data_IF_240087467583
#
_entry.id   IF_240087467583
#
_cell.length_a   1.000
_cell.length_b   1.000
_cell.length_c   1.000
_cell.angle_alpha   90.00
_cell.angle_beta   90.00
_cell.angle_gamma   90.00
#
_symmetry.space_group_name_H-M   'P 1'
#
loop_
_entity.id
_entity.type
_entity.pdbx_description
1 polymer ?
#
# COMPACT_ATOMS: atom_id res chain seq x y z
N UNK A 1 -13.58 -13.61 -14.55
CA UNK A 1 -13.34 -14.31 -15.73
C UNK A 1 -13.61 -15.58 -15.78
N UNK A 2 -13.93 -16.73 -16.80
CA UNK A 2 -14.69 -17.11 -17.33
C UNK A 2 -13.70 -18.02 -18.88
N UNK A 3 -13.78 -19.64 -18.41
CA UNK A 3 -13.37 -20.46 -20.27
C UNK A 3 -14.73 -20.42 -21.30
N UNK A 4 -14.12 -21.07 -22.00
CA UNK A 4 -15.32 -21.52 -23.34
C UNK A 4 -16.22 -22.08 -23.02
N UNK A 5 -16.14 -22.72 -21.79
CA UNK A 5 -17.36 -23.23 -21.20
C UNK A 5 -18.24 -22.73 -19.97
N UNK A 6 -17.85 -21.32 -20.18
CA UNK A 6 -18.36 -20.81 -18.91
C UNK A 6 -18.14 -20.69 -17.66
N UNK A 7 -17.26 -21.99 -17.33
CA UNK A 7 -16.71 -22.16 -15.85
C UNK A 7 -16.03 -20.78 -15.39
N UNK A 8 -15.96 -20.68 -13.92
CA UNK A 8 -15.26 -19.12 -13.29
C UNK A 8 -14.01 -19.85 -13.39
N UNK A 9 -13.05 -19.05 -13.69
CA UNK A 9 -12.04 -19.34 -13.66
C UNK A 9 -10.88 -18.70 -12.39
N UNK A 10 -11.58 -17.27 -12.02
CA UNK A 10 -11.11 -16.11 -11.03
C UNK A 10 -12.05 -14.64 -11.00
N UNK A 11 -11.58 -14.37 -10.38
CA UNK A 11 -11.78 -12.45 -10.60
C UNK A 11 -11.06 -11.90 -10.96
N UNK A 12 -11.32 -10.18 -11.36
CA UNK A 12 -9.99 -9.96 -10.91
C UNK A 12 -10.59 -8.20 -11.41
N UNK A 13 -9.83 -7.37 -11.69
CA UNK A 13 -10.05 -5.91 -12.24
C UNK A 13 -9.82 -6.08 -14.04
N UNK A 14 -11.01 -5.47 -14.53
CA UNK A 14 -10.72 -5.09 -15.89
C UNK A 14 -9.88 -3.58 -16.13
N UNK A 15 -8.56 -3.44 -16.91
CA UNK A 15 -7.71 -2.72 -17.56
C UNK A 15 -7.98 -2.61 -18.76
N UNK A 16 -7.71 -1.36 -19.31
CA UNK A 16 -7.51 -0.50 -20.58
C UNK A 16 -6.16 -0.58 -20.46
N UNK A 17 -5.19 -1.70 -21.23
CA UNK A 17 -3.40 -1.93 -21.62
C UNK A 17 -3.98 -3.14 -22.06
N UNK A 18 -2.22 -3.68 -22.27
CA UNK A 18 -2.13 -4.95 -23.06
C UNK A 18 -2.27 -5.78 -21.93
N UNK A 19 -2.85 -5.45 -20.67
CA UNK A 19 -2.95 -6.58 -20.00
C UNK A 19 -4.52 -7.03 -19.78
N UNK A 20 -5.72 -7.27 -20.20
CA UNK A 20 -6.31 -6.60 -20.26
C UNK A 20 -7.66 -6.97 -18.73
N UNK A 21 -6.99 -7.79 -17.83
CA UNK A 21 -7.54 -8.50 -16.68
C UNK A 21 -6.60 -8.81 -15.51
N UNK A 22 -6.42 -7.77 -14.79
CA UNK A 22 -5.32 -8.28 -13.88
C UNK A 22 -6.37 -8.99 -12.44
N UNK A 23 -5.89 -10.37 -12.05
CA UNK A 23 -6.37 -11.20 -11.28
C UNK A 23 -6.53 -10.98 -10.14
N UNK A 24 -7.44 -11.03 -8.77
CA UNK A 24 -7.02 -10.94 -7.63
C UNK A 24 -7.50 -12.32 -6.97
N UNK A 25 -8.12 -13.34 -7.95
CA UNK A 25 -8.05 -14.46 -6.94
C UNK A 25 -8.88 -15.59 -8.11
N UNK A 26 -7.94 -17.13 -7.91
CA UNK A 26 -8.34 -18.33 -8.73
C UNK A 26 -9.86 -18.38 -8.01
N UNK A 27 -10.56 -19.31 -8.85
CA UNK A 27 -11.59 -20.22 -8.45
C UNK A 27 -12.92 -19.40 -8.04
N UNK A 28 -13.74 -20.03 -7.56
CA UNK A 28 -14.77 -18.91 -6.59
C UNK A 28 -14.16 -19.04 -5.36
N UNK A 29 -14.20 -18.03 -4.95
CA UNK A 29 -14.25 -16.62 -3.59
C UNK A 29 -14.81 -15.55 -3.97
N UNK A 30 -15.19 -15.34 -2.66
CA UNK A 30 -16.45 -14.31 -2.49
C UNK A 30 -15.45 -12.93 -2.59
N UNK A 31 -15.89 -11.80 -2.95
CA UNK A 31 -14.97 -10.59 -2.96
C UNK A 31 -15.70 -9.44 -2.54
N UNK A 32 -15.66 -9.59 -0.80
CA UNK A 32 -16.32 -9.04 0.11
C UNK A 32 -15.17 -8.78 1.15
N UNK A 33 -15.30 -7.91 2.62
CA UNK A 33 -14.58 -6.93 3.55
C UNK A 33 -13.20 -8.33 3.57
N UNK A 34 -13.81 -9.87 4.31
CA UNK A 34 -12.82 -10.70 4.55
C UNK A 34 -12.15 -11.28 3.25
N UNK A 35 -12.40 -10.97 2.12
CA UNK A 35 -11.19 -10.75 1.37
C UNK A 35 -9.99 -10.09 1.50
N UNK A 36 -10.30 -9.01 1.65
CA UNK A 36 -9.49 -8.06 1.78
C UNK A 36 -8.79 -7.72 3.01
N UNK A 37 -9.43 -8.08 4.30
CA UNK A 37 -8.58 -8.42 5.70
C UNK A 37 -7.64 -9.39 5.50
N UNK A 38 -8.10 -10.79 5.00
CA UNK A 38 -7.00 -12.24 4.94
C UNK A 38 -5.99 -11.84 3.81
N UNK A 39 -5.94 -10.87 2.88
CA UNK A 39 -4.82 -10.19 2.05
C UNK A 39 -4.37 -9.60 2.42
N UNK A 40 -4.67 -8.73 3.33
CA UNK A 40 -3.54 -7.42 4.10
C UNK A 40 -3.18 -8.38 4.94
N UNK A 41 -3.33 -8.85 6.17
CA UNK A 41 -2.94 -9.40 7.24
C UNK A 41 -2.41 -10.25 6.82
N UNK A 42 -2.05 -11.38 5.94
CA UNK A 42 -0.90 -12.12 5.06
C UNK A 42 0.03 -11.32 5.07
N UNK A 43 -0.30 -10.21 3.77
CA UNK A 43 1.14 -9.77 3.89
C UNK A 43 1.81 -9.06 5.09
N UNK A 44 0.88 -8.64 5.80
CA UNK A 44 1.03 -7.89 7.26
C UNK A 44 2.41 -8.75 8.32
N UNK A 45 1.99 -10.27 8.12
CA UNK A 45 2.35 -11.22 9.34
C UNK A 45 3.90 -11.43 8.12
N UNK A 46 3.55 -11.28 6.54
CA UNK A 46 4.94 -11.65 6.23
C UNK A 46 6.36 -10.73 6.27
N UNK A 47 5.45 -9.53 6.70
CA UNK A 47 6.92 -8.07 6.68
C UNK A 47 6.74 -8.40 7.62
N UNK A 48 6.06 -8.65 9.41
CA UNK A 48 6.71 -9.00 10.62
C UNK A 48 8.31 -9.98 10.86
N UNK A 49 8.01 -11.02 9.91
CA UNK A 49 9.14 -11.73 10.06
C UNK A 49 10.39 -10.88 9.68
N UNK A 50 10.35 -10.04 8.79
CA UNK A 50 11.35 -9.52 8.47
C UNK A 50 12.18 -8.20 9.35
N UNK A 51 10.55 -7.53 9.79
CA UNK A 51 10.88 -6.37 10.82
C UNK A 51 11.81 -7.03 11.72
N UNK A 52 11.58 -7.65 12.54
CA UNK A 52 12.08 -8.31 13.65
C UNK A 52 13.58 -7.94 13.92
N UNK A 53 13.99 -8.45 12.76
CA UNK A 53 15.41 -8.02 12.26
C UNK A 53 15.83 -6.82 12.74
N UNK A 54 15.07 -5.69 13.03
CA UNK A 54 15.63 -4.05 12.77
C UNK A 54 15.11 -3.71 13.57
N UNK A 55 15.23 -3.30 14.77
CA UNK A 55 14.69 -2.28 16.02
C UNK A 55 14.50 -0.89 16.06
N UNK A 56 15.09 -0.94 14.62
CA UNK A 56 15.35 1.35 14.90
C UNK A 56 14.73 1.82 13.75
N UNK A 57 13.51 0.92 13.06
CA UNK A 57 12.79 1.37 12.26
C UNK A 57 11.16 1.42 11.85
N UNK A 58 10.33 2.37 11.80
CA UNK A 58 9.21 2.32 11.72
C UNK A 58 8.18 2.59 10.31
N UNK A 59 9.47 2.46 9.44
CA UNK A 59 8.59 2.30 7.91
C UNK A 59 9.04 1.59 7.00
N UNK A 60 8.31 0.87 6.54
CA UNK A 60 8.31 0.03 5.08
C UNK A 60 6.89 -0.28 4.56
N UNK A 61 7.05 -0.66 3.24
CA UNK A 61 5.90 -1.07 2.43
C UNK A 61 5.69 -2.48 3.19
N UNK A 62 3.92 -2.13 3.26
CA UNK A 62 3.15 -3.35 3.42
C UNK A 62 2.36 -4.04 2.46
N UNK A 63 2.19 -3.32 1.15
CA UNK A 63 1.53 -4.04 0.05
C UNK A 63 2.34 -3.75 -1.09
N UNK A 64 3.00 -4.72 -1.93
CA UNK A 64 3.40 -4.27 -3.23
C UNK A 64 3.07 -5.18 -4.43
N UNK A 65 1.36 -4.70 -4.57
CA UNK A 65 1.04 -5.14 -5.70
C UNK A 65 0.92 -6.59 -6.37
N UNK A 66 1.71 -6.54 -7.21
CA UNK A 66 1.32 -8.44 -8.00
C UNK A 66 2.14 -9.08 -6.40
N UNK A 67 3.26 -8.66 -6.31
CA UNK A 67 4.24 -9.73 -4.85
C UNK A 67 3.23 -9.84 -3.97
N UNK A 68 2.16 -9.37 -3.70
CA UNK A 68 0.79 -9.59 -2.33
C UNK A 68 -0.05 -10.23 -3.04
N UNK A 69 -0.44 -10.40 -4.49
CA UNK A 69 -1.13 -10.87 -4.90
C UNK A 69 -2.87 -9.76 -4.75
N UNK A 70 -1.76 -8.78 -4.69
CA UNK A 70 -3.02 -7.45 -5.16
C UNK A 70 -2.67 -6.44 -5.89
N UNK A 71 -2.70 -6.73 -7.34
CA UNK A 71 -2.22 -6.14 -8.27
C UNK A 71 -2.65 -4.48 -8.47
N UNK A 72 -1.81 -3.80 -8.42
CA UNK A 72 -2.41 -2.27 -8.67
C UNK A 72 -2.46 -1.47 -7.14
N UNK A 73 -2.06 -2.50 -6.04
CA UNK A 73 -2.73 -1.90 -4.66
C UNK A 73 -0.62 -1.45 -3.95
N UNK A 74 -0.76 -0.47 -3.52
CA UNK A 74 0.48 0.12 -3.09
C UNK A 74 0.11 0.53 -1.35
N UNK A 75 0.79 -0.08 -0.19
CA UNK A 75 0.45 0.46 0.83
C UNK A 75 1.80 0.63 1.70
N UNK A 76 1.91 1.84 1.88
CA UNK A 76 2.96 2.06 3.02
C UNK A 76 3.00 2.41 4.19
N UNK A 77 3.56 2.03 4.99
CA UNK A 77 3.52 2.46 6.86
C UNK A 77 4.40 3.19 7.33
N UNK A 78 4.51 4.43 7.70
CA UNK A 78 5.52 5.28 8.28
C UNK A 78 4.51 5.45 10.27
N UNK A 79 4.99 4.63 10.53
CA UNK A 79 5.00 4.73 12.13
C UNK A 79 3.07 4.44 12.29
N UNK A 80 2.62 5.29 12.43
CA UNK A 80 1.30 5.17 13.06
C UNK A 80 0.16 5.83 11.16
N UNK A 81 1.08 5.92 10.30
CA UNK A 81 0.45 6.79 8.99
C UNK A 81 0.06 5.34 8.47
N UNK A 82 -0.19 5.79 7.22
CA UNK A 82 -0.72 4.31 6.16
C UNK A 82 -1.17 5.11 5.34
N UNK A 83 -0.21 4.84 4.24
CA UNK A 83 -0.54 5.57 3.24
C UNK A 83 -0.81 4.18 1.54
N UNK A 84 -2.28 4.58 0.81
CA UNK A 84 -2.72 3.81 0.19
C UNK A 84 -2.21 4.69 -0.95
N UNK A 85 -1.71 3.65 -2.33
CA UNK A 85 -1.77 4.31 -3.47
C UNK A 85 -2.22 3.09 -4.49
N UNK A 86 -3.19 3.35 -5.12
CA UNK A 86 -4.26 2.74 -6.20
C UNK A 86 -3.44 3.13 -7.85
N UNK A 87 -3.35 1.82 -8.26
CA UNK A 87 -2.56 2.62 -9.81
C UNK A 87 -3.42 1.43 -11.04
N UNK A 88 -4.49 1.37 -10.40
CA UNK A 88 -5.90 1.06 -11.73
C UNK A 88 -7.25 1.58 -10.90
N UNK A 89 -8.06 2.20 -11.63
CA UNK A 89 -9.01 2.53 -11.36
C UNK A 89 -10.26 1.29 -10.78
N UNK A 90 -10.16 0.10 -11.06
CA UNK A 90 -10.78 -1.14 -10.52
C UNK A 90 -10.25 -1.02 -8.91
N UNK A 91 -9.16 -1.01 -8.73
CA UNK A 91 -8.33 -0.94 -7.66
C UNK A 91 -8.97 0.16 -6.52
N UNK A 92 -9.06 1.65 -6.96
CA UNK A 92 -9.50 2.28 -5.89
C UNK A 92 -10.96 2.52 -6.23
N UNK A 93 -11.95 1.71 -6.56
CA UNK A 93 -12.88 1.78 -6.31
C UNK A 93 -13.45 0.90 -5.78
N UNK A 94 -12.46 -0.07 -4.55
CA UNK A 94 -12.27 -0.92 -3.52
C UNK A 94 -11.87 0.06 -2.68
N UNK A 95 -11.75 0.96 -2.64
CA UNK A 95 -10.50 2.23 -2.03
C UNK A 95 -11.43 1.85 -0.10
N UNK A 96 -12.57 1.81 -0.49
CA UNK A 96 -13.55 1.92 1.30
C UNK A 96 -13.19 0.42 1.57
N UNK A 97 -13.50 -0.61 1.13
CA UNK A 97 -13.11 -2.05 1.25
C UNK A 97 -12.04 -2.07 2.07
N UNK A 98 -10.84 -1.91 1.25
CA UNK A 98 -9.67 -1.84 1.69
C UNK A 98 -8.94 -0.75 2.76
N UNK A 99 -10.04 0.31 2.42
CA UNK A 99 -9.97 0.94 3.90
C UNK A 99 -10.46 0.14 5.83
N UNK A 100 -11.62 0.29 5.21
CA UNK A 100 -12.88 -0.64 6.64
C UNK A 100 -11.93 -2.42 6.49
N UNK A 101 -10.79 -2.71 6.18
CA UNK A 101 -10.15 -3.93 6.15
C UNK A 101 -8.80 -3.53 6.83
N UNK A 102 -8.24 -2.27 6.66
CA UNK A 102 -7.01 -1.80 7.82
C UNK A 102 -7.39 -1.17 8.78
N UNK A 103 -8.96 -0.76 8.93
CA UNK A 103 -9.27 -0.33 10.32
C UNK A 103 -10.00 -1.56 10.99
N UNK A 104 -9.84 -2.77 10.93
CA UNK A 104 -9.94 -3.90 11.15
C UNK A 104 -8.93 -4.83 12.11
N UNK A 105 -7.85 -4.76 11.03
CA UNK A 105 -6.89 -5.49 11.15
C UNK A 105 -5.63 -4.32 12.47
N UNK A 106 -6.42 -3.51 12.61
CA UNK A 106 -5.05 -1.64 13.69
C UNK A 106 -6.66 -1.70 15.15
N UNK A 107 -7.46 -1.99 14.97
CA UNK A 107 -8.36 -2.37 15.97
C UNK A 107 -7.90 -1.53 17.00
N UNK A 108 -8.27 -0.64 17.71
CA UNK A 108 -7.82 -0.02 19.08
C UNK A 108 -6.69 0.64 18.83
N UNK A 109 -6.09 1.02 17.54
CA UNK A 109 -4.81 1.68 17.40
C UNK A 109 -5.04 3.09 16.45
N UNK A 110 -4.54 3.99 17.18
CA UNK A 110 -5.23 5.07 16.81
C UNK A 110 -3.63 5.74 15.16
N UNK A 111 -4.26 4.97 14.23
CA UNK A 111 -4.12 5.26 13.28
C UNK A 111 -4.99 6.39 11.90
N UNK A 112 -3.47 7.44 11.52
CA UNK A 112 -3.66 7.54 10.12
C UNK A 112 -4.05 7.08 8.99
N UNK A 113 -4.96 7.23 7.89
CA UNK A 113 -5.26 6.67 6.38
C UNK A 113 -4.93 7.77 5.55
N UNK A 114 -4.18 8.04 4.70
CA UNK A 114 -4.21 8.79 3.46
C UNK A 114 -4.11 8.10 2.40
N UNK A 115 -5.44 8.35 1.32
CA UNK A 115 -5.16 7.86 -0.26
C UNK A 115 -4.72 8.97 -0.85
N UNK A 116 -3.27 8.34 -1.35
CA UNK A 116 -2.46 9.68 -2.43
C UNK A 116 -2.62 8.38 -3.54
N UNK A 117 -3.81 7.99 -4.04
CA UNK A 117 -4.24 7.58 -5.66
C UNK A 117 -4.05 8.32 -6.83
N UNK A 118 -4.09 9.86 -6.46
CA UNK A 118 -4.47 10.91 -7.70
C UNK A 118 -3.70 10.81 -8.67
N UNK A 119 -2.64 10.66 -8.07
CA UNK A 119 -0.69 10.73 -9.04
C UNK A 119 -0.26 9.74 -9.91
N UNK A 120 -1.27 8.40 -9.72
CA UNK A 120 -1.03 6.95 -9.74
C UNK A 120 -2.22 6.63 -11.15
N UNK A 121 -3.37 7.25 -11.23
CA UNK A 121 -4.19 6.81 -11.77
C UNK A 121 -4.36 7.52 -13.17
N UNK A 122 -4.99 7.16 -14.32
CA UNK A 122 -4.88 8.02 -15.68
C UNK A 122 -6.23 9.40 -15.45
N UNK A 123 -5.29 10.26 -15.76
CA UNK A 123 -5.42 11.59 -15.03
C UNK A 123 -7.15 11.96 -15.55
N UNK A 124 -7.76 10.71 -16.55
CA UNK A 124 -9.33 11.84 -16.71
C UNK A 124 -10.17 11.11 -15.64
N UNK A 125 -9.84 9.88 -14.84
CA UNK A 125 -10.45 9.71 -13.64
C UNK A 125 -9.87 10.51 -12.13
N UNK A 126 -8.58 10.17 -12.48
CA UNK A 126 -7.88 11.43 -11.36
C UNK A 126 -8.33 12.22 -11.12
N UNK A 127 -8.54 13.32 -12.17
CA UNK A 127 -9.38 14.74 -12.06
C UNK A 127 -10.62 14.78 -11.49
N UNK A 128 -11.26 13.51 -10.76
CA UNK A 128 -12.22 13.77 -10.17
C UNK A 128 -12.15 13.43 -8.75
N UNK A 129 -10.64 12.64 -8.28
CA UNK A 129 -10.45 12.51 -7.02
C UNK A 129 -9.31 13.54 -5.96
N UNK A 130 -8.66 13.43 -5.27
CA UNK A 130 -7.45 14.19 -4.56
C UNK A 130 -7.41 13.44 -3.75
N UNK A 131 -5.86 13.65 -3.37
CA UNK A 131 -4.74 13.34 -2.00
C UNK A 131 -5.64 14.02 -1.22
N UNK A 132 -6.02 12.67 0.02
CA UNK A 132 -6.12 13.05 1.59
C UNK A 132 -6.29 12.39 2.75
N UNK A 133 -6.42 12.81 3.71
CA UNK A 133 -6.84 11.99 5.02
C UNK A 133 -8.05 11.56 4.70
N UNK A 134 -8.21 10.16 4.52
CA UNK A 134 -9.47 9.37 4.71
C UNK A 134 -9.94 8.94 6.30
N UNK A 135 -9.06 8.46 7.15
CA UNK A 135 -9.59 8.30 8.68
C UNK A 135 -7.98 8.64 9.47
N UNK A 136 -8.37 9.08 10.84
CA UNK A 136 -7.67 9.96 11.84
C UNK A 136 -7.12 11.62 11.30
N UNK A 137 -6.54 11.40 12.12
CA UNK A 137 -5.83 12.82 12.24
C UNK A 137 -4.10 12.38 11.90
N UNK A 138 -3.93 13.57 10.48
CA UNK A 138 -2.50 13.60 10.10
C UNK A 138 -1.46 14.01 11.38
N UNK A 139 -0.44 13.40 11.77
CA UNK A 139 -0.09 14.53 12.60
C UNK A 139 1.98 14.51 12.53
N UNK A 140 2.49 14.84 12.33
CA UNK A 140 3.99 14.88 11.97
C UNK A 140 4.35 13.77 12.35
N UNK A 141 5.23 13.64 10.95
CA UNK A 141 5.34 11.98 10.51
C UNK A 141 6.79 11.64 10.96
N UNK A 142 7.28 10.95 11.96
CA UNK A 142 8.86 10.45 12.70
C UNK A 142 9.14 9.21 11.78
N UNK A 143 9.00 9.28 10.48
CA UNK A 143 9.55 8.00 9.95
C UNK A 143 11.40 7.31 10.58
N UNK A 144 11.26 6.72 11.26
CA UNK A 144 12.29 5.99 11.42
C UNK A 144 13.54 4.99 10.47
N UNK A 145 14.30 5.43 10.16
CA UNK A 145 15.47 4.48 9.27
C UNK A 145 16.41 3.85 9.88
N UNK A 146 17.08 2.65 10.14
CA UNK A 146 18.17 1.99 10.83
C UNK A 146 18.44 3.29 11.92
N UNK A 147 17.57 3.94 12.84
CA UNK A 147 17.98 5.49 13.71
C UNK A 147 18.10 6.12 13.13
N UNK A 148 17.93 6.71 11.95
CA UNK A 148 17.79 7.70 11.57
C UNK A 148 16.57 8.32 11.33
N UNK A 149 16.08 9.35 11.60
CA UNK A 149 14.92 10.35 11.54
C UNK A 149 14.82 11.04 10.29
N UNK A 150 13.99 10.87 9.80
CA UNK A 150 13.09 11.67 8.40
C UNK A 150 12.08 11.96 8.85
N UNK A 151 11.80 13.63 8.13
CA UNK A 151 10.25 14.24 7.82
C UNK A 151 9.96 13.69 6.42
N UNK A 152 8.72 13.52 6.61
CA UNK A 152 7.65 12.95 5.47
C UNK A 152 6.65 13.51 5.10
N UNK A 153 6.59 14.15 3.76
CA UNK A 153 5.45 14.73 3.43
C UNK A 153 4.68 14.00 2.76
N UNK A 154 3.33 12.81 3.47
CA UNK A 154 2.87 12.06 2.46
C UNK A 154 2.06 12.62 1.68
N UNK A 155 1.46 13.70 1.78
CA UNK A 155 0.37 14.36 0.62
C UNK A 155 0.97 15.00 -0.59
N UNK A 156 2.22 15.84 -0.17
CA UNK A 156 2.85 16.44 -1.34
C UNK A 156 3.91 15.72 -2.16
N UNK A 157 4.91 14.82 -1.02
CA UNK A 157 6.36 14.36 -1.26
C UNK A 157 5.79 13.25 -2.51
N UNK A 158 7.15 12.93 -3.26
CA UNK A 158 7.07 11.78 -4.50
C UNK A 158 6.62 10.50 -3.78
N UNK A 159 6.28 9.54 -4.98
CA UNK A 159 5.65 8.20 -4.38
C UNK A 159 4.17 8.47 -3.55
N UNK A 160 4.72 7.61 -2.41
CA UNK A 160 3.54 7.22 -0.88
C UNK A 160 4.27 8.60 -0.23
N UNK A 161 5.40 9.42 -0.44
CA UNK A 161 5.72 10.53 0.41
C UNK A 161 7.58 10.37 1.14
N UNK A 162 7.86 9.13 0.66
CA UNK A 162 9.14 8.81 0.55
C UNK A 162 9.89 7.44 -0.12
N UNK A 163 10.88 7.33 -0.91
CA UNK A 163 11.59 6.57 -1.14
C UNK A 163 11.76 4.69 -0.50
N UNK A 164 11.30 4.49 -0.32
CA UNK A 164 11.52 3.23 0.55
C UNK A 164 12.58 2.35 0.49
N UNK A 165 12.23 1.90 -1.32
CA UNK A 165 13.33 0.99 -1.65
C UNK A 165 14.81 1.63 -1.63
N UNK A 166 15.02 2.83 -1.49
CA UNK A 166 16.87 3.29 -1.31
C UNK A 166 17.03 3.06 -0.30
N UNK A 167 16.47 2.09 1.09
CA UNK A 167 16.79 2.33 2.33
C UNK A 167 18.06 1.83 2.56
N UNK A 168 18.80 0.61 1.64
CA UNK A 168 20.58 -0.34 2.04
C UNK A 168 20.85 0.65 1.60
N UNK A 169 20.78 1.64 0.25
CA UNK A 169 22.02 3.10 -0.61
C UNK A 169 22.13 4.33 0.76
N UNK A 170 20.81 4.24 1.45
CA UNK A 170 20.98 5.65 2.55
C UNK A 170 21.96 4.83 3.94
N UNK A 171 21.79 3.61 4.02
CA UNK A 171 22.56 3.22 5.47
C UNK A 171 24.13 3.30 4.79
N UNK A 172 24.36 2.64 3.37
CA UNK A 172 25.50 2.74 2.97
C UNK A 172 26.68 4.28 3.09
N UNK A 173 25.55 5.01 2.93
CA UNK A 173 26.22 6.65 2.54
C UNK A 173 26.59 7.25 4.04
N UNK A 174 25.72 6.85 5.18
CA UNK A 174 26.31 6.56 6.66
C UNK A 174 27.77 6.05 6.32
N UNK A 175 28.26 5.51 6.05
CA UNK A 175 29.41 5.02 6.24
C UNK A 175 30.81 6.24 5.83
N UNK A 176 30.09 6.72 4.54
CA UNK A 176 30.47 7.63 3.80
C UNK A 176 31.05 8.83 4.56
N UNK A 177 29.74 9.30 5.37
CA UNK A 177 29.29 10.16 6.05
C UNK A 177 30.28 10.42 7.31
N UNK A 178 30.28 9.76 8.01
CA UNK A 178 31.33 9.64 9.28
C UNK A 178 33.05 9.98 9.40
N UNK A 179 33.26 10.06 7.72
CA UNK A 179 34.78 10.30 7.42
C UNK A 179 34.96 12.13 7.20
N UNK A 180 34.37 13.06 8.55
CA UNK A 180 34.26 14.44 8.76
C UNK A 180 34.27 14.95 9.80
#
# INVERSE_FOLDING_TARGET
>A
VQDSKKQRLGFGHFHHGSIAVKLLAFGIADYDLKFWEERLRNAFEARKLLMFKSQNTNCFRWIHGEGDMLPGLIIDIYDKTIVIQCHTIGMHKQIQEIILAIQQIFEAQDICIVDKSKDSLPTQYANSIQNSVVHGNLIELDCIEHGFRFEIDVLGGQKTGFVLDQRENRKLLSKYADSK
#
